data_IF_594243256502
#
_entry.id   IF_594243256502
#
_cell.length_a   1.000
_cell.length_b   1.000
_cell.length_c   1.000
_cell.angle_alpha   90.00
_cell.angle_beta   90.00
_cell.angle_gamma   90.00
#
_symmetry.space_group_name_H-M   'P 1'
#
loop_
_entity.id
_entity.type
_entity.pdbx_description
1 polymer ?
#
# COMPACT_ATOMS: atom_id res chain seq x y z
N UNK A 1 2.66 -9.28 -20.44
CA UNK A 1 2.24 -9.54 -18.93
C UNK A 1 1.04 -8.70 -18.84
N UNK A 2 -0.41 -8.86 -18.48
CA UNK A 2 -0.84 -7.83 -18.02
C UNK A 2 -0.77 -7.03 -16.88
N UNK A 3 -0.95 -5.35 -16.82
CA UNK A 3 -0.97 -4.79 -15.72
C UNK A 3 -1.71 -5.31 -14.01
N UNK A 4 -2.64 -6.49 -14.07
CA UNK A 4 -2.83 -6.88 -13.18
C UNK A 4 -2.26 -7.94 -12.56
N UNK A 5 -1.78 -8.83 -13.81
CA UNK A 5 -0.59 -9.73 -13.50
C UNK A 5 0.92 -9.11 -12.81
N UNK A 6 1.18 -8.61 -13.22
CA UNK A 6 2.50 -7.36 -12.63
C UNK A 6 2.32 -7.16 -10.97
N UNK A 7 0.75 -6.52 -11.07
CA UNK A 7 0.65 -6.55 -9.56
C UNK A 7 0.14 -7.27 -8.40
N UNK A 8 -0.12 -8.49 -9.15
CA UNK A 8 0.16 -9.76 -8.14
C UNK A 8 1.19 -10.18 -7.99
N UNK A 9 2.05 -10.52 -8.95
CA UNK A 9 3.56 -11.09 -8.78
C UNK A 9 4.39 -10.46 -7.60
N UNK A 10 3.75 -8.62 -7.98
CA UNK A 10 4.38 -8.39 -6.82
C UNK A 10 4.27 -8.16 -5.71
N UNK A 11 2.82 -8.46 -5.26
CA UNK A 11 2.45 -8.28 -3.88
C UNK A 11 2.63 -10.08 -3.06
N UNK A 12 2.68 -11.28 -3.98
CA UNK A 12 3.13 -12.53 -3.75
C UNK A 12 4.25 -12.40 -3.78
N UNK A 13 5.67 -12.24 -4.50
CA UNK A 13 6.53 -12.37 -4.19
C UNK A 13 7.11 -11.67 -2.60
N UNK A 14 6.44 -10.84 -2.19
CA UNK A 14 6.89 -10.13 -1.07
C UNK A 14 5.81 -10.77 0.69
N UNK A 15 4.93 -11.29 0.10
CA UNK A 15 4.48 -12.84 0.66
C UNK A 15 5.07 -14.24 0.70
N UNK A 16 5.63 -14.06 -0.30
CA UNK A 16 6.58 -15.66 -0.08
C UNK A 16 7.73 -15.38 0.95
N UNK A 17 8.15 -13.64 0.81
CA UNK A 17 9.59 -13.40 1.98
C UNK A 17 8.56 -13.28 3.14
N UNK A 18 7.85 -13.46 3.65
CA UNK A 18 6.95 -13.15 4.99
C UNK A 18 6.52 -12.15 5.59
N UNK A 19 6.29 -11.38 4.36
CA UNK A 19 5.22 -9.88 4.73
C UNK A 19 4.31 -9.99 4.62
N UNK A 20 3.24 -9.53 5.23
CA UNK A 20 1.80 -9.12 5.03
C UNK A 20 1.19 -8.19 4.02
N UNK A 21 0.22 -9.11 3.19
CA UNK A 21 -0.33 -8.33 1.91
C UNK A 21 -1.45 -7.28 3.12
N UNK A 22 -1.55 -5.96 3.03
CA UNK A 22 -2.24 -4.93 3.14
C UNK A 22 -2.82 -4.48 1.66
N UNK A 23 -4.12 -3.87 2.37
CA UNK A 23 -5.05 -3.73 1.12
C UNK A 23 -4.68 -1.99 0.83
N UNK A 24 -5.04 -1.19 -0.01
CA UNK A 24 -4.74 0.48 -0.16
C UNK A 24 -5.55 0.94 0.76
N UNK A 25 -4.90 1.79 0.95
CA UNK A 25 -5.85 2.90 1.66
C UNK A 25 -6.34 3.97 1.32
N UNK A 26 -7.28 4.14 2.10
CA UNK A 26 -8.37 5.53 1.06
C UNK A 26 -6.97 6.64 0.48
N UNK A 27 -7.84 7.32 -0.23
CA UNK A 27 -7.59 8.56 -1.06
C UNK A 27 -7.37 9.33 0.00
N UNK A 28 -8.43 9.38 0.79
CA UNK A 28 -8.33 10.60 2.08
C UNK A 28 -7.79 10.35 3.19
N UNK A 29 -6.93 10.92 4.11
CA UNK A 29 -6.36 10.60 4.71
C UNK A 29 -6.92 10.54 6.17
N UNK A 30 -7.25 9.81 7.10
CA UNK A 30 -8.40 10.37 8.07
C UNK A 30 -7.71 10.65 9.43
N UNK A 31 -6.25 10.61 10.02
CA UNK A 31 -5.59 11.11 10.81
C UNK A 31 -4.47 11.92 10.51
N UNK A 32 -4.01 12.47 9.57
CA UNK A 32 -2.95 13.26 9.26
C UNK A 32 -3.67 15.03 8.58
N UNK A 33 -3.93 15.85 9.26
CA UNK A 33 -4.15 16.90 9.07
C UNK A 33 -3.23 17.75 7.87
N UNK A 34 -1.85 17.01 7.81
CA UNK A 34 -0.79 17.73 7.23
C UNK A 34 -0.84 17.04 5.69
N UNK A 35 -1.33 16.03 5.36
CA UNK A 35 -1.90 15.55 4.62
C UNK A 35 -3.17 15.81 3.61
N UNK A 36 -3.03 16.27 1.98
CA UNK A 36 -4.17 16.43 1.77
C UNK A 36 -4.77 14.75 1.40
N UNK A 37 -3.92 14.60 0.44
CA UNK A 37 -4.55 12.72 0.07
C UNK A 37 -3.25 11.91 -0.15
N UNK A 38 -3.24 10.43 -0.06
CA UNK A 38 -2.46 9.77 0.04
C UNK A 38 -1.31 9.68 -1.38
N UNK A 39 -0.35 10.02 -1.08
CA UNK A 39 0.68 10.00 -2.22
C UNK A 39 1.70 8.84 -2.33
N UNK A 40 1.60 8.27 -1.05
CA UNK A 40 2.73 7.23 -1.44
C UNK A 40 2.16 5.95 -0.05
N UNK A 41 2.48 4.50 -0.33
CA UNK A 41 2.03 3.45 0.17
C UNK A 41 2.34 3.44 1.77
N UNK A 42 3.66 4.54 2.13
CA UNK A 42 3.95 4.74 3.76
C UNK A 42 2.98 5.07 4.11
N UNK A 43 2.28 6.07 3.88
CA UNK A 43 1.28 6.77 4.47
C UNK A 43 0.74 6.62 5.13
N UNK A 44 -0.24 5.20 5.19
CA UNK A 44 -0.29 4.26 6.51
C UNK A 44 -0.44 3.50 7.08
N UNK A 45 1.18 3.88 7.51
CA UNK A 45 2.14 3.37 7.81
C UNK A 45 2.88 4.43 8.88
N UNK A 46 2.66 5.52 8.66
CA UNK A 46 3.30 6.67 9.38
C UNK A 46 3.90 6.66 10.89
N UNK A 47 2.99 6.04 11.68
CA UNK A 47 3.06 5.54 13.19
C UNK A 47 3.20 4.48 13.38
N UNK A 48 3.46 3.55 12.39
CA UNK A 48 4.22 2.23 13.36
C UNK A 48 5.42 1.95 13.72
#
# INVERSE_FOLDING_TARGET
>A
MKSAQIRRSFLEFFQSKGHEIVDSSSLVPHEDPTLLFTNAGMNQFKDV
#
